data_IF_059650179962
#
_entry.id   IF_059650179962
#
_cell.length_a   1.000
_cell.length_b   1.000
_cell.length_c   1.000
_cell.angle_alpha   90.00
_cell.angle_beta   90.00
_cell.angle_gamma   90.00
#
_symmetry.space_group_name_H-M   'P 1'
#
loop_
_entity.id
_entity.type
_entity.pdbx_description
1 polymer ?
#
# COMPACT_ATOMS: atom_id res chain seq x y z
N UNK A 1 8.08 -13.86 3.45
CA UNK A 1 6.36 -13.96 4.46
C UNK A 1 6.34 -12.76 5.01
N UNK A 2 5.29 -12.20 5.41
CA UNK A 2 5.19 -10.53 5.95
C UNK A 2 6.02 -10.23 7.30
N UNK A 3 5.80 -11.58 8.00
CA UNK A 3 6.81 -11.40 9.19
C UNK A 3 8.10 -11.02 8.85
N UNK A 4 9.13 -11.80 8.03
CA UNK A 4 10.17 -11.44 7.45
C UNK A 4 10.75 -10.05 7.14
N UNK A 5 9.71 -9.63 6.96
CA UNK A 5 9.40 -7.90 6.44
C UNK A 5 9.37 -7.47 7.83
N UNK A 6 8.58 -7.32 8.19
CA UNK A 6 8.08 -6.69 10.05
C UNK A 6 9.75 -6.74 10.58
N UNK A 7 10.26 -8.26 10.46
CA UNK A 7 11.38 -8.23 11.04
C UNK A 7 12.62 -7.44 10.44
N UNK A 8 12.71 -7.38 9.34
CA UNK A 8 13.61 -6.23 8.41
C UNK A 8 13.64 -4.79 9.06
N UNK A 9 12.30 -4.43 8.94
CA UNK A 9 12.10 -3.35 9.34
C UNK A 9 12.46 -2.72 10.78
N UNK A 10 12.21 -3.64 11.60
CA UNK A 10 12.66 -3.17 13.05
C UNK A 10 14.26 -3.61 13.65
N UNK A 11 15.17 -4.25 12.69
CA UNK A 11 16.20 -4.57 12.44
C UNK A 11 16.61 -3.42 11.80
N UNK A 12 16.46 -2.75 10.91
CA UNK A 12 16.77 -1.61 10.41
C UNK A 12 16.48 -0.27 11.34
N UNK A 13 15.32 -0.45 12.06
CA UNK A 13 15.13 0.77 13.30
C UNK A 13 16.18 0.57 14.26
N UNK A 14 16.67 -0.43 14.14
CA UNK A 14 16.73 -0.86 15.88
C UNK A 14 18.68 -0.37 15.70
N UNK A 15 19.01 -0.59 14.35
CA UNK A 15 20.58 -0.21 13.86
C UNK A 15 20.67 1.68 13.39
N UNK A 16 19.50 1.96 12.91
CA UNK A 16 19.60 3.76 13.12
C UNK A 16 19.63 4.16 14.46
N UNK A 17 18.99 3.91 15.37
CA UNK A 17 19.20 4.33 16.93
C UNK A 17 19.81 3.93 17.47
N UNK A 18 20.94 2.95 17.19
CA UNK A 18 22.33 1.99 17.56
C UNK A 18 23.26 3.49 17.27
N UNK A 19 23.03 3.46 15.49
CA UNK A 19 23.66 4.08 14.89
C UNK A 19 23.67 5.88 15.66
N UNK A 20 22.42 6.28 15.55
CA UNK A 20 22.58 7.86 16.26
C UNK A 20 22.62 7.99 18.01
N UNK A 21 22.70 7.17 18.12
CA UNK A 21 23.62 6.98 19.24
C UNK A 21 25.42 6.91 19.82
N UNK A 22 25.93 6.06 18.78
CA UNK A 22 27.54 6.23 18.72
C UNK A 22 27.42 7.55 17.80
N UNK A 23 26.88 7.68 17.08
CA UNK A 23 27.31 9.38 16.32
C UNK A 23 27.08 10.40 16.91
N UNK A 24 26.29 10.45 18.13
CA UNK A 24 26.39 11.27 19.27
C UNK A 24 27.88 11.55 20.02
N UNK A 25 28.29 10.37 20.68
CA UNK A 25 28.86 9.85 21.52
C UNK A 25 30.04 10.36 20.23
N UNK A 26 30.94 10.29 19.30
CA UNK A 26 31.54 10.49 18.52
C UNK A 26 31.92 12.00 18.05
N UNK A 27 30.64 12.88 18.20
CA UNK A 27 30.78 13.96 17.86
C UNK A 27 30.11 14.81 19.22
N UNK A 28 31.09 14.87 20.11
CA UNK A 28 30.87 15.57 21.20
C UNK A 28 32.28 16.49 21.33
N UNK A 29 32.22 17.65 21.59
CA UNK A 29 32.81 18.86 21.66
C UNK A 29 33.41 19.12 22.98
N UNK A 30 34.29 18.70 24.07
CA UNK A 30 34.78 19.44 24.83
C UNK A 30 33.60 18.54 25.86
N UNK A 31 32.99 17.51 25.94
CA UNK A 31 32.36 16.80 26.48
C UNK A 31 30.74 17.38 26.22
N UNK A 32 30.50 18.33 25.09
CA UNK A 32 29.24 18.83 25.40
C UNK A 32 28.66 18.33 23.74
N UNK A 33 27.45 17.99 23.42
CA UNK A 33 26.82 17.55 22.10
C UNK A 33 26.61 18.88 21.17
N UNK A 34 27.59 18.48 20.09
CA UNK A 34 27.45 19.74 18.97
C UNK A 34 25.69 20.36 18.51
N UNK A 35 25.96 21.38 18.36
CA UNK A 35 24.49 22.37 18.61
C UNK A 35 24.82 22.93 16.74
N UNK A 36 23.41 22.99 16.25
CA UNK A 36 23.38 23.63 14.94
C UNK A 36 21.92 24.31 15.08
N UNK A 37 22.30 25.69 14.10
CA UNK A 37 21.16 26.48 14.13
C UNK A 37 20.82 26.58 13.36
N UNK A 38 19.02 26.53 13.37
CA UNK A 38 18.45 26.18 12.30
C UNK A 38 18.00 27.11 11.57
N UNK A 39 17.42 27.81 10.81
CA UNK A 39 16.91 28.81 9.76
C UNK A 39 15.42 28.89 9.98
N UNK A 40 14.67 29.95 10.79
CA UNK A 40 14.01 30.46 11.19
C UNK A 40 12.78 29.10 12.07
N UNK A 41 14.31 28.66 13.04
CA UNK A 41 13.29 27.45 13.98
C UNK A 41 14.12 28.08 15.12
N UNK A 42 15.35 28.25 15.22
CA UNK A 42 15.65 29.40 16.64
C UNK A 42 15.83 30.20 16.46
N UNK A 43 14.54 30.61 17.25
CA UNK A 43 14.60 31.79 18.40
C UNK A 43 15.15 32.25 19.25
N UNK A 44 15.89 33.11 19.47
CA UNK A 44 17.15 32.95 20.80
C UNK A 44 16.47 32.77 22.03
N UNK A 45 15.51 33.12 22.26
CA UNK A 45 14.66 33.29 23.68
C UNK A 45 14.23 31.35 24.02
N UNK A 46 14.11 30.59 22.78
CA UNK A 46 13.58 29.43 22.98
C UNK A 46 14.55 28.45 22.79
N UNK A 47 15.73 28.61 21.86
CA UNK A 47 16.96 27.94 22.05
C UNK A 47 18.28 28.74 22.31
N UNK A 48 18.38 28.94 23.37
CA UNK A 48 19.66 29.73 23.43
C UNK A 48 20.91 28.86 23.37
N UNK A 49 21.84 29.26 21.80
CA UNK A 49 22.66 28.16 21.33
C UNK A 49 22.10 27.21 20.36
N UNK A 50 21.45 27.14 20.33
CA UNK A 50 20.68 25.97 18.87
C UNK A 50 20.28 24.75 19.41
N UNK A 51 20.25 23.77 18.49
CA UNK A 51 19.48 22.44 18.94
C UNK A 51 20.92 21.49 18.80
N UNK A 52 20.78 20.97 19.47
CA UNK A 52 21.54 19.28 19.43
C UNK A 52 21.42 18.55 18.09
N UNK A 53 22.80 18.22 17.46
CA UNK A 53 22.30 18.02 15.75
C UNK A 53 21.79 16.13 15.46
N UNK A 54 21.69 15.47 17.08
CA UNK A 54 21.23 14.12 17.08
C UNK A 54 19.62 14.35 17.28
N UNK A 55 18.97 15.69 18.08
CA UNK A 55 17.51 15.66 18.30
C UNK A 55 17.25 16.27 16.81
N UNK A 56 17.68 16.44 15.57
CA UNK A 56 17.44 16.97 14.61
C UNK A 56 17.60 16.46 13.77
N UNK A 57 18.52 15.75 13.66
CA UNK A 57 18.07 14.19 12.75
C UNK A 57 17.34 13.39 13.21
N UNK A 58 17.03 12.57 14.47
CA UNK A 58 15.67 11.88 15.10
C UNK A 58 14.86 13.13 14.68
N UNK A 59 13.93 13.96 14.83
CA UNK A 59 12.85 14.68 14.34
C UNK A 59 12.89 14.36 12.23
N UNK A 60 14.38 14.42 11.89
CA UNK A 60 13.78 14.80 10.61
C UNK A 60 13.80 13.39 9.81
N UNK A 61 14.67 12.46 10.94
CA UNK A 61 14.15 10.83 10.36
C UNK A 61 12.81 10.43 10.48
N UNK A 62 12.17 10.55 11.72
CA UNK A 62 10.98 9.91 12.37
C UNK A 62 9.60 10.68 11.02
N UNK A 63 9.98 12.23 10.92
CA UNK A 63 9.01 13.04 9.70
C UNK A 63 9.44 12.66 8.15
N UNK A 64 10.53 12.21 7.63
CA UNK A 64 10.51 11.14 7.00
C UNK A 64 9.70 9.79 7.12
N UNK A 65 10.25 9.08 7.90
CA UNK A 65 9.21 7.71 8.24
C UNK A 65 7.30 8.31 8.17
N UNK A 66 7.11 9.26 8.88
CA UNK A 66 5.89 9.62 8.60
C UNK A 66 4.65 9.63 7.64
N UNK A 67 6.14 10.58 7.06
CA UNK A 67 5.45 10.44 5.31
C UNK A 67 5.40 9.84 4.51
N UNK A 68 6.40 8.55 4.39
CA UNK A 68 6.49 7.58 3.46
C UNK A 68 5.26 6.67 3.95
N UNK A 69 4.44 6.39 5.50
CA UNK A 69 3.92 5.57 5.74
C UNK A 69 2.81 6.51 5.14
N UNK A 70 2.63 7.61 5.03
CA UNK A 70 1.05 7.98 4.64
C UNK A 70 0.95 8.08 3.24
N UNK A 71 2.42 8.34 2.60
CA UNK A 71 2.47 7.77 1.22
C UNK A 71 2.19 6.20 0.71
N UNK A 72 2.37 5.23 1.39
CA UNK A 72 2.19 4.28 1.20
C UNK A 72 0.40 3.78 1.71
N UNK A 73 0.45 4.24 2.62
CA UNK A 73 -1.78 4.42 2.74
C UNK A 73 -2.37 4.72 1.55
N UNK A 74 -1.78 6.15 0.76
CA UNK A 74 -2.80 6.11 -0.42
C UNK A 74 -2.00 5.40 -1.64
N UNK A 75 -1.61 4.44 -1.39
CA UNK A 75 -0.94 3.96 -2.59
C UNK A 75 -1.67 2.78 -2.12
N UNK A 76 -1.98 2.07 -1.21
CA UNK A 76 -2.80 0.98 -0.72
C UNK A 76 -4.08 0.88 -1.05
N UNK A 77 -4.67 2.23 -0.76
CA UNK A 77 -6.12 2.43 -1.04
C UNK A 77 -6.15 2.46 -2.52
N UNK A 78 -5.24 3.37 -3.47
CA UNK A 78 -5.66 3.12 -4.58
C UNK A 78 -5.13 1.60 -5.50
N UNK A 79 -4.37 0.68 -4.86
CA UNK A 79 -4.33 -0.81 -5.50
C UNK A 79 -5.34 -1.06 -5.12
N UNK A 80 -6.21 -1.21 -4.31
CA UNK A 80 -7.41 -1.99 -3.54
C UNK A 80 -8.62 -1.31 -4.39
N UNK A 81 -8.68 -0.35 -4.71
CA UNK A 81 -10.02 0.14 -5.73
C UNK A 81 -9.40 -0.38 -7.15
N UNK A 82 -8.53 -0.32 -7.54
CA UNK A 82 -8.21 -0.88 -8.83
C UNK A 82 -8.93 -2.80 -8.86
N UNK A 83 -7.96 -3.20 -7.50
CA UNK A 83 -8.35 -4.73 -7.67
C UNK A 83 -9.57 -5.10 -7.72
N UNK A 84 -10.54 -4.46 -7.06
CA UNK A 84 -12.22 -4.64 -6.73
C UNK A 84 -12.71 -3.98 -8.15
N UNK A 85 -12.41 -3.26 -8.67
CA UNK A 85 -12.91 -2.72 -10.38
C UNK A 85 -12.70 -4.00 -11.11
N UNK A 86 -11.24 -4.21 -11.50
CA UNK A 86 -10.98 -5.21 -12.39
C UNK A 86 -11.53 -6.38 -11.82
N UNK A 87 -12.04 -7.00 -10.31
CA UNK A 87 -12.58 -8.19 -10.20
C UNK A 87 -14.04 -8.08 -10.40
N UNK A 88 -14.68 -6.95 -10.42
CA UNK A 88 -15.60 -6.88 -11.24
C UNK A 88 -15.72 -7.08 -12.21
N UNK A 89 -14.99 -6.50 -13.47
CA UNK A 89 -15.04 -6.37 -15.05
C UNK A 89 -15.03 -7.71 -15.32
N UNK A 90 -13.85 -8.59 -14.29
CA UNK A 90 -13.53 -10.05 -14.47
C UNK A 90 -14.99 -10.88 -14.32
N UNK A 91 -15.69 -11.06 -13.57
CA UNK A 91 -16.82 -11.10 -13.15
C UNK A 91 -17.94 -11.10 -14.22
N UNK A 92 -18.31 -10.07 -14.99
CA UNK A 92 -18.89 -9.44 -15.68
C UNK A 92 -18.50 -10.59 -17.45
N UNK A 93 -17.75 -10.43 -17.61
CA UNK A 93 -17.23 -11.06 -18.31
C UNK A 93 -17.07 -12.48 -18.70
N UNK A 94 -17.25 -13.40 -17.21
CA UNK A 94 -17.49 -14.55 -17.02
C UNK A 94 -19.25 -14.91 -17.59
N UNK A 95 -19.72 -14.15 -16.99
CA UNK A 95 -21.26 -14.08 -17.30
C UNK A 95 -21.76 -14.19 -18.82
N UNK A 96 -20.68 -12.99 -19.08
CA UNK A 96 -21.38 -12.61 -20.35
C UNK A 96 -21.53 -14.22 -21.54
N UNK A 97 -19.96 -14.69 -20.92
CA UNK A 97 -19.15 -16.12 -22.09
C UNK A 97 -19.93 -16.85 -21.31
N UNK A 98 -20.68 -17.01 -19.93
CA UNK A 98 -21.79 -17.99 -19.76
C UNK A 98 -23.14 -18.09 -20.63
N UNK A 99 -23.13 -16.49 -20.72
CA UNK A 99 -24.63 -16.39 -21.86
C UNK A 99 -24.46 -16.55 -22.58
N UNK A 100 -23.06 -16.54 -23.72
CA UNK A 100 -22.86 -16.90 -24.95
C UNK A 100 -23.13 -18.02 -25.22
N UNK A 101 -22.42 -18.70 -24.31
CA UNK A 101 -22.22 -20.18 -24.10
C UNK A 101 -23.77 -21.60 -24.08
N UNK A 102 -24.62 -20.52 -23.31
CA UNK A 102 -25.62 -21.05 -23.24
C UNK A 102 -27.34 -19.91 -24.01
N UNK A 103 -26.60 -19.18 -24.92
CA UNK A 103 -27.58 -19.08 -26.31
C UNK A 103 -27.18 -19.76 -27.11
N UNK A 104 -26.65 -20.68 -27.55
CA UNK A 104 -26.48 -21.48 -28.82
C UNK A 104 -27.32 -23.11 -28.32
N UNK A 105 -27.76 -22.86 -27.17
CA UNK A 105 -29.05 -23.91 -27.54
C UNK A 105 -30.77 -24.37 -27.60
N UNK A 106 -30.94 -22.70 -27.24
CA UNK A 106 -32.26 -22.79 -27.15
C UNK A 106 -33.17 -21.68 -28.71
N UNK A 107 -32.17 -21.50 -29.10
CA UNK A 107 -32.30 -21.01 -30.43
C UNK A 107 -32.63 -21.93 -31.43
N UNK A 108 -32.71 -22.91 -31.65
CA UNK A 108 -32.39 -23.49 -32.62
C UNK A 108 -33.26 -25.03 -32.52
N UNK A 109 -34.46 -24.82 -31.77
CA UNK A 109 -34.94 -26.43 -31.71
C UNK A 109 -36.49 -26.26 -31.45
N UNK A 110 -37.09 -25.36 -32.48
CA UNK A 110 -39.06 -25.33 -32.59
C UNK A 110 -38.79 -26.54 -33.28
N UNK A 111 -39.32 -27.37 -32.39
CA UNK A 111 -39.47 -29.29 -32.98
C UNK A 111 -41.01 -28.44 -33.56
N UNK A 112 -41.69 -28.52 -34.48
CA UNK A 112 -43.39 -28.70 -34.99
C UNK A 112 -43.90 -29.94 -34.66
N UNK A 113 -44.67 -29.87 -33.74
CA UNK A 113 -45.50 -30.99 -33.09
C UNK A 113 -46.73 -31.40 -34.58
N UNK A 114 -46.52 -30.86 -35.03
CA UNK A 114 -47.44 -31.49 -36.75
C UNK A 114 -47.15 -32.97 -37.27
N UNK A 115 -46.43 -33.82 -36.91
CA UNK A 115 -45.96 -34.72 -37.44
C UNK A 115 -46.87 -36.13 -36.89
N UNK A 116 -47.47 -36.40 -35.81
CA UNK A 116 -47.67 -37.64 -35.44
C UNK A 116 -49.72 -37.82 -35.76
N UNK A 117 -50.24 -37.06 -35.84
CA UNK A 117 -51.88 -37.28 -36.27
C UNK A 117 -52.02 -37.55 -37.71
N UNK A 118 -51.48 -38.27 -37.74
CA UNK A 118 -51.72 -39.07 -39.60
C UNK A 118 -50.95 -40.32 -40.46
N UNK A 119 -51.65 -41.81 -39.78
CA UNK A 119 -51.78 -42.57 -40.08
C UNK A 119 -51.31 -43.93 -39.45
N UNK A 120 -52.10 -44.53 -38.53
CA UNK A 120 -53.22 -45.68 -39.08
C UNK A 120 -54.39 -46.31 -38.56
N UNK A 121 -55.49 -46.15 -39.37
CA UNK A 121 -56.98 -46.71 -38.86
C UNK A 121 -56.80 -47.46 -40.12
N UNK A 122 -57.40 -48.62 -40.03
CA UNK A 122 -57.40 -49.58 -41.37
C UNK A 122 -56.54 -50.12 -42.19
#
# INVERSE_FOLDING_TARGET
>A
MKLLKYFLFLMILSSSIYFLIELNELNMLEGDPIKIKIPFMTNEEAFPGGLNVWMVLLITFTLGVVLGFVISLIQMISLKSETITLKSKNKKIQIELDALRNQGLEDELDIPDDLEDNKFSL
#
